data_IF_520814011435
#
_entry.id   IF_520814011435
#
_cell.length_a   1.000
_cell.length_b   1.000
_cell.length_c   1.000
_cell.angle_alpha   90.00
_cell.angle_beta   90.00
_cell.angle_gamma   90.00
#
_symmetry.space_group_name_H-M   'P 1'
#
loop_
_entity.id
_entity.type
_entity.pdbx_description
1 polymer ?
#
# COMPACT_ATOMS: atom_id res chain seq x y z
N UNK A 1 13.00 11.25 -20.74
CA UNK A 1 12.33 11.08 -19.31
C UNK A 1 12.37 10.13 -18.30
N UNK A 2 13.07 10.21 -17.31
CA UNK A 2 13.58 9.02 -16.34
C UNK A 2 11.98 9.14 -16.32
N UNK A 3 11.91 7.26 -16.31
CA UNK A 3 11.02 6.41 -15.20
C UNK A 3 11.07 7.06 -13.81
N UNK A 4 9.44 7.87 -13.71
CA UNK A 4 9.43 8.28 -12.13
C UNK A 4 9.68 7.58 -10.91
N UNK A 5 9.88 6.79 -10.21
CA UNK A 5 10.32 5.57 -8.81
C UNK A 5 9.03 5.51 -7.95
N UNK A 6 8.29 4.99 -8.35
CA UNK A 6 7.18 5.05 -7.15
C UNK A 6 7.64 4.57 -5.74
N UNK A 7 7.03 4.65 -4.83
CA UNK A 7 7.18 4.96 -3.36
C UNK A 7 5.89 4.49 -2.70
N UNK A 8 5.78 3.04 -1.47
CA UNK A 8 4.85 2.92 -1.02
C UNK A 8 4.33 4.20 0.36
N UNK A 9 3.55 4.44 0.50
CA UNK A 9 3.18 5.54 2.20
C UNK A 9 1.66 4.74 2.75
N UNK A 10 1.57 4.98 3.57
CA UNK A 10 0.20 5.17 4.81
C UNK A 10 0.00 6.83 4.57
N UNK A 11 -1.63 7.00 4.17
CA UNK A 11 -1.97 8.27 4.62
C UNK A 11 -2.15 8.05 6.13
N UNK A 12 -1.69 9.51 6.70
CA UNK A 12 -2.46 10.23 7.87
C UNK A 12 -3.57 11.04 7.66
N UNK A 13 -3.68 11.48 6.53
CA UNK A 13 -4.78 12.22 6.25
C UNK A 13 -5.37 12.05 5.00
N UNK A 14 -6.59 12.74 4.63
CA UNK A 14 -7.24 12.42 3.46
C UNK A 14 -6.26 12.79 2.55
N UNK A 15 -5.61 11.92 1.50
CA UNK A 15 -4.66 12.29 0.55
C UNK A 15 -5.41 12.31 -0.94
N UNK A 16 -5.43 13.38 -2.20
CA UNK A 16 -5.65 13.14 -3.16
C UNK A 16 -4.49 13.27 -4.06
N UNK A 17 -4.19 11.94 -4.77
CA UNK A 17 -3.02 11.94 -5.67
C UNK A 17 -4.41 11.66 -6.91
N UNK A 18 -3.26 12.25 -7.98
CA UNK A 18 -3.64 11.95 -9.47
C UNK A 18 -2.69 11.37 -10.39
N UNK A 19 -3.05 9.94 -11.04
CA UNK A 19 -2.56 9.29 -11.59
C UNK A 19 -3.21 8.81 -12.83
N UNK A 20 -2.08 9.32 -13.80
CA UNK A 20 -2.68 9.15 -15.67
C UNK A 20 -4.44 10.30 -15.50
N UNK A 21 -4.44 11.63 -15.64
CA UNK A 21 -5.38 12.28 -14.94
C UNK A 21 -6.42 11.14 -14.53
N UNK A 22 -6.46 10.67 -13.85
CA UNK A 22 -7.27 10.29 -12.81
C UNK A 22 -7.23 10.61 -11.26
N UNK A 23 -8.31 11.13 -10.68
CA UNK A 23 -7.95 11.84 -9.18
C UNK A 23 -8.30 10.68 -8.63
N UNK A 24 -7.70 9.71 -7.70
CA UNK A 24 -7.41 8.81 -6.61
C UNK A 24 -7.38 9.16 -5.38
N UNK A 25 -8.83 9.65 -4.11
CA UNK A 25 -8.73 10.11 -2.82
C UNK A 25 -8.25 8.44 -2.36
N UNK A 26 -7.13 8.89 -1.12
CA UNK A 26 -6.69 7.92 -0.40
C UNK A 26 -6.91 7.98 1.26
N UNK A 27 -7.71 7.63 1.69
CA UNK A 27 -8.67 7.76 2.70
C UNK A 27 -6.90 7.52 4.38
N UNK A 28 -7.38 8.20 5.22
CA UNK A 28 -6.59 8.01 6.14
C UNK A 28 -6.40 6.43 6.85
N UNK A 29 -5.09 5.74 7.06
CA UNK A 29 -4.65 4.25 7.08
C UNK A 29 -4.58 3.41 5.82
N UNK A 30 -4.79 3.67 4.96
CA UNK A 30 -4.71 3.49 3.55
C UNK A 30 -3.39 3.27 2.80
N UNK A 31 -3.05 2.24 2.68
CA UNK A 31 -1.90 2.32 1.72
C UNK A 31 -1.71 2.83 0.29
N UNK A 32 -0.69 3.45 -0.31
CA UNK A 32 -0.37 4.05 -1.52
C UNK A 32 0.54 4.33 -2.09
N UNK A 33 0.23 3.59 -3.54
CA UNK A 33 1.88 3.92 -4.42
C UNK A 33 2.03 5.51 -5.03
N UNK A 34 2.74 5.99 -4.42
CA UNK A 34 2.61 7.12 -5.22
C UNK A 34 4.27 7.92 -5.94
N UNK A 35 4.40 8.82 -5.90
CA UNK A 35 6.06 9.07 -6.62
C UNK A 35 7.00 9.48 -5.26
N UNK A 36 8.46 8.87 -5.41
CA UNK A 36 9.02 8.84 -4.64
C UNK A 36 9.43 10.48 -3.85
N UNK A 37 9.43 11.18 -4.66
CA UNK A 37 9.49 13.13 -4.20
C UNK A 37 8.08 13.46 -3.62
N UNK A 38 7.31 12.84 -4.12
CA UNK A 38 5.87 12.77 -3.45
C UNK A 38 5.39 12.79 -2.16
N UNK A 39 6.16 11.53 -2.06
CA UNK A 39 6.15 10.34 -0.58
C UNK A 39 7.31 11.20 0.52
N UNK A 40 8.35 11.15 0.05
CA UNK A 40 9.46 11.85 0.62
C UNK A 40 8.59 13.30 1.47
N UNK A 41 8.03 14.44 0.71
CA UNK A 41 7.33 15.50 0.95
C UNK A 41 6.30 15.17 2.06
N UNK A 42 5.22 14.00 1.85
CA UNK A 42 4.15 13.71 2.37
C UNK A 42 4.96 13.33 3.72
N UNK A 43 5.76 12.14 4.15
CA UNK A 43 6.28 11.89 4.80
C UNK A 43 6.85 12.87 6.36
N UNK A 44 8.02 13.64 5.39
CA UNK A 44 7.89 15.02 5.94
C UNK A 44 7.58 16.04 6.92
N UNK A 45 6.47 16.23 6.17
CA UNK A 45 5.26 16.65 6.52
C UNK A 45 4.35 16.60 7.62
N UNK A 46 4.53 15.08 7.54
CA UNK A 46 3.58 14.44 8.87
C UNK A 46 2.24 13.78 8.30
N UNK A 47 2.08 14.16 6.74
CA UNK A 47 0.98 13.76 6.08
C UNK A 47 0.63 12.33 5.92
N UNK A 48 1.83 11.42 5.77
CA UNK A 48 2.23 10.11 5.51
C UNK A 48 3.29 9.73 6.30
N UNK A 49 2.88 8.08 6.37
CA UNK A 49 3.99 7.39 6.96
C UNK A 49 4.41 6.26 5.96
N UNK A 50 5.69 5.81 6.08
CA UNK A 50 6.38 4.94 5.16
C UNK A 50 5.79 3.44 5.03
N UNK A 51 4.93 3.27 4.44
CA UNK A 51 4.26 2.10 4.24
C UNK A 51 5.29 0.61 4.42
N UNK A 52 4.98 -0.19 5.65
CA UNK A 52 5.51 -1.01 5.63
C UNK A 52 5.17 -2.06 3.91
N UNK A 53 6.58 -2.47 3.64
CA UNK A 53 6.13 -3.59 2.37
C UNK A 53 5.54 -4.84 3.22
N UNK A 54 4.03 -5.10 3.14
CA UNK A 54 3.35 -5.59 3.58
C UNK A 54 3.48 -6.90 2.58
N UNK A 55 4.21 -8.70 3.16
CA UNK A 55 4.09 -9.40 2.41
C UNK A 55 2.55 -10.05 2.06
N UNK A 56 2.36 -10.38 0.48
CA UNK A 56 1.24 -10.22 -0.05
C UNK A 56 0.83 -11.55 0.62
N UNK A 57 -0.31 -10.88 1.37
CA UNK A 57 -0.99 -11.88 2.27
C UNK A 57 -1.19 -13.20 0.77
N UNK A 58 -0.59 -14.50 1.43
CA UNK A 58 -0.41 -16.03 0.77
C UNK A 58 -2.10 -15.97 0.91
N UNK A 59 -2.18 -15.80 -0.70
CA UNK A 59 -3.82 -16.44 -0.51
C UNK A 59 -3.78 -17.98 -0.81
N UNK A 60 -3.29 -18.86 0.17
CA UNK A 60 -3.05 -19.93 0.36
C UNK A 60 -3.95 -20.01 1.30
N UNK A 61 -5.43 -20.46 1.41
CA UNK A 61 -6.16 -21.26 2.53
C UNK A 61 -5.02 -22.00 3.15
N UNK A 62 -5.10 -22.27 4.59
CA UNK A 62 -4.45 -23.17 4.62
C UNK A 62 -5.90 -24.50 4.86
N UNK A 63 -5.30 -25.19 3.87
CA UNK A 63 -6.08 -26.53 3.56
C UNK A 63 -5.90 -27.16 4.98
N UNK A 64 -7.13 -27.86 5.25
CA UNK A 64 -7.32 -28.17 6.69
C UNK A 64 -6.49 -29.40 6.55
N UNK A 65 -5.31 -30.33 7.49
CA UNK A 65 -4.85 -31.08 7.60
C UNK A 65 -6.36 -32.19 7.68
N UNK A 66 -6.43 -32.81 6.57
CA UNK A 66 -7.52 -34.40 6.47
C UNK A 66 -6.41 -35.21 7.38
N UNK A 67 -6.98 -35.04 9.00
CA UNK A 67 -6.85 -36.10 9.96
C UNK A 67 -7.66 -37.42 9.81
N UNK A 68 -6.97 -38.48 9.69
CA UNK A 68 -7.85 -39.66 8.86
C UNK A 68 -8.58 -39.87 9.91
N UNK A 69 -9.85 -40.38 9.01
CA UNK A 69 -11.00 -41.03 10.08
C UNK A 69 -11.02 -42.48 9.55
N UNK A 70 -10.27 -43.41 9.98
CA UNK A 70 -10.48 -45.01 10.23
C UNK A 70 -12.67 -45.23 9.98
N UNK A 71 -12.73 -45.87 9.42
CA UNK A 71 -13.67 -47.43 9.56
C UNK A 71 -13.34 -48.06 8.44
#
# INVERSE_FOLDING_TARGET
MAAAKKRRVVARVTLIASDQGKTQEIAPGQEADILADEADSLVRRGFASWGAAKPQAADGSPGLPLEDADA
#
